data_IF_633781482703
#
_entry.id   IF_633781482703
#
_cell.length_a   1.000
_cell.length_b   1.000
_cell.length_c   1.000
_cell.angle_alpha   90.00
_cell.angle_beta   90.00
_cell.angle_gamma   90.00
#
_symmetry.space_group_name_H-M   'P 1'
#
loop_
_entity.id
_entity.type
_entity.pdbx_description
1 polymer ?
#
# COMPACT_ATOMS: atom_id res chain seq x y z
N UNK A 1 27.08 -2.93 20.26
CA UNK A 1 26.20 -2.75 19.41
C UNK A 1 24.72 -2.74 19.99
N UNK A 2 24.32 -1.99 20.52
CA UNK A 2 22.47 -1.94 20.62
C UNK A 2 21.57 -1.61 19.74
N UNK A 3 21.70 -2.94 18.91
CA UNK A 3 20.25 -2.73 18.13
C UNK A 3 18.96 -2.13 19.02
N UNK A 4 18.60 -1.15 19.33
CA UNK A 4 17.24 -0.63 20.37
C UNK A 4 16.38 -1.59 19.42
N UNK A 5 15.57 -2.35 20.75
CA UNK A 5 14.40 -3.28 20.44
C UNK A 5 13.15 -3.13 19.52
N UNK A 6 12.58 -1.74 19.66
CA UNK A 6 12.73 -0.76 18.36
C UNK A 6 12.13 -0.91 17.28
N UNK A 7 13.64 -1.08 16.62
CA UNK A 7 14.51 -1.03 15.29
C UNK A 7 14.20 -2.46 14.75
N UNK A 8 14.52 -3.46 15.58
CA UNK A 8 14.52 -5.16 15.12
C UNK A 8 13.33 -5.23 14.59
N UNK A 9 12.43 -5.10 16.47
CA UNK A 9 11.10 -5.19 16.18
C UNK A 9 10.22 -4.85 14.57
N UNK A 10 10.63 -3.60 14.30
CA UNK A 10 10.15 -2.69 13.06
C UNK A 10 10.58 -3.60 11.63
N UNK A 11 11.92 -3.44 11.61
CA UNK A 11 12.60 -4.50 11.00
C UNK A 11 12.06 -5.65 10.58
N UNK A 12 12.19 -6.54 11.24
CA UNK A 12 11.69 -8.32 11.14
C UNK A 12 9.52 -7.72 11.12
N UNK A 13 9.52 -6.76 11.84
CA UNK A 13 7.64 -6.75 11.28
C UNK A 13 7.40 -6.48 9.42
N UNK A 14 8.43 -5.54 9.27
CA UNK A 14 8.16 -4.75 7.74
C UNK A 14 8.93 -5.65 6.89
N UNK A 15 10.19 -6.28 6.81
CA UNK A 15 10.42 -7.20 6.05
C UNK A 15 9.10 -8.50 6.23
N UNK A 16 8.70 -9.11 6.96
CA UNK A 16 7.74 -10.12 6.94
C UNK A 16 6.00 -9.45 6.35
N UNK A 17 6.04 -8.54 6.35
CA UNK A 17 4.88 -7.71 5.90
C UNK A 17 5.20 -7.74 3.83
N UNK A 18 6.43 -8.07 3.66
CA UNK A 18 6.50 -7.43 2.39
C UNK A 18 7.32 -8.93 1.91
N UNK A 19 7.62 -10.07 2.70
CA UNK A 19 7.97 -11.05 2.30
C UNK A 19 7.39 -12.12 3.46
N UNK A 20 6.17 -12.63 2.85
CA UNK A 20 4.96 -13.61 3.45
C UNK A 20 5.56 -14.87 3.31
N UNK A 21 6.28 -15.07 4.44
CA UNK A 21 6.71 -16.93 4.54
C UNK A 21 5.61 -17.50 4.90
N UNK A 22 5.07 -18.74 4.37
CA UNK A 22 3.92 -19.16 4.45
C UNK A 22 4.13 -20.17 5.63
N UNK A 23 3.16 -20.91 6.52
CA UNK A 23 3.78 -21.42 7.51
C UNK A 23 2.41 -23.05 7.55
N UNK A 24 1.72 -22.74 6.59
CA UNK A 24 0.60 -23.61 6.45
C UNK A 24 -0.41 -23.29 5.50
N UNK A 25 -0.84 -24.46 4.67
CA UNK A 25 -2.30 -23.95 3.42
C UNK A 25 -3.28 -24.63 4.38
N UNK A 26 -4.33 -23.56 4.47
CA UNK A 26 -5.66 -24.12 5.10
C UNK A 26 -6.79 -24.78 4.15
N UNK A 27 -6.81 -25.99 3.56
CA UNK A 27 -7.84 -26.32 2.94
C UNK A 27 -9.08 -25.94 2.58
N UNK A 28 -9.20 -25.50 3.75
CA UNK A 28 -11.19 -24.89 4.22
C UNK A 28 -11.21 -23.34 3.40
N UNK A 29 -9.97 -22.53 3.69
CA UNK A 29 -10.18 -21.21 3.07
C UNK A 29 -9.25 -20.19 1.97
N UNK A 30 -8.52 -22.21 1.51
CA UNK A 30 -7.95 -21.62 0.23
C UNK A 30 -6.77 -20.45 0.53
N UNK A 31 -6.37 -20.49 1.58
CA UNK A 31 -5.57 -19.68 1.65
C UNK A 31 -4.35 -19.99 2.82
N UNK A 32 -3.08 -19.03 2.66
CA UNK A 32 -1.73 -19.39 3.36
C UNK A 32 -1.93 -18.51 4.70
N UNK A 33 -1.63 -19.40 5.94
CA UNK A 33 -1.46 -18.87 7.06
C UNK A 33 0.60 -18.28 6.96
N UNK A 34 0.79 -17.18 6.98
CA UNK A 34 1.83 -16.37 7.07
C UNK A 34 2.66 -16.50 8.78
N UNK A 35 4.16 -16.09 8.24
CA UNK A 35 4.59 -16.20 9.62
C UNK A 35 4.21 -14.52 10.26
N UNK A 36 3.87 -13.30 8.93
CA UNK A 36 3.54 -12.43 9.43
C UNK A 36 2.25 -11.98 10.13
N UNK A 37 1.38 -12.74 10.03
CA UNK A 37 0.05 -12.80 10.55
C UNK A 37 0.01 -13.52 12.34
N UNK A 38 0.83 -13.89 12.58
CA UNK A 38 1.46 -14.44 14.08
C UNK A 38 1.86 -13.39 14.84
N UNK A 39 3.53 -12.48 13.98
CA UNK A 39 3.58 -11.21 14.44
C UNK A 39 2.67 -9.95 14.68
N UNK A 40 1.75 -9.94 13.92
CA UNK A 40 0.58 -8.87 13.80
C UNK A 40 -0.30 -9.09 15.18
N UNK A 41 -0.79 -10.42 15.87
CA UNK A 41 -1.01 -10.95 16.68
C UNK A 41 -0.34 -10.40 17.84
N UNK A 42 0.80 -11.03 18.43
CA UNK A 42 1.74 -11.03 19.17
C UNK A 42 2.16 -9.07 19.29
N UNK A 43 3.08 -8.89 18.69
CA UNK A 43 3.39 -7.81 18.53
C UNK A 43 2.33 -6.02 19.20
N UNK A 44 1.22 -6.26 18.71
CA UNK A 44 0.33 -4.99 19.48
C UNK A 44 0.38 -5.26 21.29
N UNK A 45 0.35 -6.58 21.67
CA UNK A 45 0.28 -6.91 22.96
C UNK A 45 1.57 -6.30 23.33
N UNK A 46 2.81 -6.48 22.81
CA UNK A 46 4.21 -5.91 23.68
C UNK A 46 4.04 -4.00 23.60
N UNK A 47 3.05 -3.73 22.90
CA UNK A 47 2.69 -2.07 22.61
C UNK A 47 1.67 -1.80 23.06
N UNK A 48 0.58 -2.23 24.16
CA UNK A 48 -0.53 -1.91 24.26
C UNK A 48 -0.65 -0.55 25.10
N UNK A 49 0.67 -0.38 25.85
CA UNK A 49 0.78 1.26 26.69
C UNK A 49 0.55 2.21 25.46
N UNK A 50 0.92 1.96 24.59
CA UNK A 50 0.84 3.69 23.17
C UNK A 50 -0.39 3.29 22.27
N UNK A 51 -1.27 2.04 23.10
CA UNK A 51 -2.70 2.66 22.54
C UNK A 51 -3.23 4.12 23.20
N UNK A 52 -2.63 4.60 24.04
CA UNK A 52 -3.20 6.04 24.05
C UNK A 52 -3.19 7.14 23.11
N UNK A 53 -2.29 6.82 22.46
CA UNK A 53 -1.72 7.52 21.17
C UNK A 53 -3.12 7.14 19.28
N UNK A 54 -3.24 6.39 19.59
CA UNK A 54 -4.86 6.18 18.51
C UNK A 54 -5.74 7.19 19.26
N UNK A 55 -6.66 8.31 17.84
CA UNK A 55 -7.05 8.92 17.34
C UNK A 55 -7.86 8.98 17.12
N UNK A 56 -9.46 9.33 17.02
CA UNK A 56 -10.35 9.43 15.91
C UNK A 56 -9.95 10.46 14.27
N UNK A 57 -9.67 9.21 13.54
CA UNK A 57 -9.46 9.94 12.60
C UNK A 57 -10.31 9.38 11.45
N UNK A 58 -9.76 9.78 10.03
CA UNK A 58 -10.95 8.90 8.67
C UNK A 58 -10.28 7.52 8.83
N UNK A 59 -9.10 7.12 8.95
CA UNK A 59 -8.34 5.66 8.95
C UNK A 59 -8.93 4.84 9.95
N UNK A 60 -9.23 5.26 11.12
CA UNK A 60 -10.07 4.70 12.31
C UNK A 60 -11.39 4.73 12.54
N UNK A 61 -11.66 5.91 11.61
CA UNK A 61 -13.20 5.73 11.44
C UNK A 61 -13.79 4.84 10.56
N UNK A 62 -12.99 4.42 9.40
CA UNK A 62 -13.44 3.33 8.20
C UNK A 62 -13.36 1.56 9.41
N UNK A 63 -12.20 1.94 10.04
CA UNK A 63 -11.75 0.26 10.45
C UNK A 63 -12.94 0.66 11.67
N UNK A 64 -13.43 1.17 12.54
CA UNK A 64 -15.09 1.07 13.23
C UNK A 64 -15.80 0.52 12.61
N UNK A 65 -15.95 1.09 11.50
CA UNK A 65 -17.47 1.25 10.43
C UNK A 65 -17.35 -0.45 9.84
N UNK A 66 -15.96 -1.26 9.24
CA UNK A 66 -16.05 -2.36 8.62
C UNK A 66 -16.16 -3.31 10.28
N UNK A 67 -15.65 -2.93 11.10
CA UNK A 67 -15.83 -3.86 11.91
C UNK A 67 -17.76 -3.94 12.26
N UNK A 68 -18.31 -2.49 12.48
CA UNK A 68 -19.33 -2.62 13.12
C UNK A 68 -20.47 -3.24 11.76
N UNK A 69 -20.13 -2.96 10.48
CA UNK A 69 -21.17 -3.59 10.02
C UNK A 69 -20.64 -5.14 9.39
N UNK A 70 -19.20 -5.83 9.71
CA UNK A 70 -19.53 -7.31 10.10
C UNK A 70 -19.96 -7.80 11.19
N UNK A 71 -19.52 -7.13 11.77
CA UNK A 71 -20.30 -7.80 13.36
C UNK A 71 -21.80 -7.57 12.89
N UNK A 72 -22.22 -6.60 12.76
CA UNK A 72 -23.96 -6.40 12.22
C UNK A 72 -24.63 -7.98 10.83
N UNK A 73 -23.52 -7.84 10.28
CA UNK A 73 -23.66 -8.90 9.10
C UNK A 73 -23.44 -10.80 9.41
N UNK A 74 -22.15 -10.38 10.61
CA UNK A 74 -22.22 -11.73 10.78
C UNK A 74 -23.14 -12.64 11.34
N UNK A 75 -24.45 -11.82 12.21
CA UNK A 75 -25.75 -12.46 12.56
C UNK A 75 -26.08 -13.39 11.01
N UNK A 76 -26.60 -12.69 9.99
CA UNK A 76 -27.47 -12.28 9.04
C UNK A 76 -26.34 -13.62 7.75
N UNK A 77 -25.35 -13.43 7.62
CA UNK A 77 -24.17 -13.92 6.52
C UNK A 77 -23.35 -14.75 7.14
N UNK A 78 -23.55 -15.26 8.33
CA UNK A 78 -22.55 -16.06 8.99
C UNK A 78 -20.79 -15.41 9.54
N UNK A 79 -19.78 -15.34 9.85
CA UNK A 79 -18.68 -15.32 10.14
C UNK A 79 -17.65 -16.24 9.64
N UNK A 80 -17.26 -16.11 8.54
CA UNK A 80 -16.04 -16.71 8.21
C UNK A 80 -14.77 -16.44 8.70
N UNK A 81 -13.25 -17.26 8.74
CA UNK A 81 -12.34 -17.19 9.04
C UNK A 81 -11.43 -16.20 8.27
N UNK A 82 -12.20 -15.18 6.77
CA UNK A 82 -11.80 -14.23 6.17
C UNK A 82 -12.18 -12.74 7.09
N UNK A 83 -13.49 -12.88 7.47
CA UNK A 83 -13.75 -12.12 8.98
C UNK A 83 -12.53 -11.31 9.65
N UNK A 84 -11.53 -12.35 9.79
CA UNK A 84 -10.42 -12.13 10.64
C UNK A 84 -9.59 -11.20 10.04
N UNK A 85 -9.44 -10.78 8.45
CA UNK A 85 -8.81 -10.11 7.45
C UNK A 85 -9.33 -8.06 8.37
N UNK A 86 -9.85 -7.85 9.02
CA UNK A 86 -10.29 -6.74 9.63
C UNK A 86 -9.19 -6.48 11.25
N UNK A 87 -9.35 -7.73 11.79
CA UNK A 87 -7.92 -7.68 12.80
C UNK A 87 -7.07 -7.64 12.44
N UNK A 88 -6.25 -8.13 11.41
CA UNK A 88 -5.07 -7.65 10.67
C UNK A 88 -4.90 -6.25 10.25
N UNK A 89 -5.96 -5.82 9.64
CA UNK A 89 -6.12 -4.23 9.18
C UNK A 89 -5.49 -3.69 10.49
N UNK A 90 -6.65 -3.90 11.98
CA UNK A 90 -6.32 -2.92 12.45
C UNK A 90 -5.27 -3.20 13.49
N UNK A 91 -4.59 -3.95 13.46
CA UNK A 91 -3.24 -4.40 14.28
C UNK A 91 -1.86 -4.24 13.35
N UNK A 92 -2.49 -4.06 12.01
CA UNK A 92 -1.16 -3.10 10.97
C UNK A 92 -1.52 -1.73 11.23
N UNK A 93 -2.42 -1.36 11.47
CA UNK A 93 -2.80 0.24 11.40
C UNK A 93 -1.99 0.81 12.87
N UNK A 94 -2.38 -0.01 13.69
CA UNK A 94 -2.29 -0.08 15.34
C UNK A 94 -0.22 0.08 15.22
N UNK A 95 0.22 -0.84 14.65
CA UNK A 95 1.45 -1.06 14.59
C UNK A 95 1.84 0.11 13.72
N UNK A 96 1.80 0.54 12.75
CA UNK A 96 1.72 1.67 12.01
C UNK A 96 2.06 3.10 12.77
N UNK A 97 0.72 3.11 13.60
CA UNK A 97 0.91 4.47 14.59
C UNK A 97 2.32 4.45 15.43
N UNK A 98 2.07 3.24 15.93
CA UNK A 98 3.08 2.99 16.51
C UNK A 98 4.99 2.92 16.60
N UNK A 99 4.93 2.89 15.17
CA UNK A 99 6.36 2.69 14.52
C UNK A 99 6.39 4.29 13.74
N UNK A 100 5.48 4.74 13.22
CA UNK A 100 5.60 6.04 12.44
C UNK A 100 5.87 6.99 13.77
N UNK A 101 5.78 6.80 14.86
CA UNK A 101 5.91 7.57 16.19
C UNK A 101 7.36 7.79 16.77
N UNK A 102 8.20 6.24 17.05
CA UNK A 102 9.29 6.00 17.48
C UNK A 102 10.19 5.95 16.27
N UNK A 103 9.78 5.92 15.28
CA UNK A 103 11.14 5.90 14.48
C UNK A 103 11.29 7.68 13.72
N UNK A 104 12.06 7.65 13.84
CA UNK A 104 13.06 8.74 12.62
C UNK A 104 13.23 8.93 11.27
N UNK A 105 12.99 9.84 10.38
CA UNK A 105 13.41 9.86 9.28
C UNK A 105 14.36 8.97 8.81
N UNK A 106 15.62 9.62 9.23
CA UNK A 106 16.66 8.33 8.90
C UNK A 106 16.81 7.08 9.57
N UNK A 107 16.12 6.54 10.30
CA UNK A 107 16.32 5.02 10.48
C UNK A 107 15.00 4.59 9.94
N UNK A 108 13.89 5.33 9.50
CA UNK A 108 13.25 4.73 8.22
C UNK A 108 13.51 4.25 6.99
N UNK A 109 14.72 5.23 6.48
CA UNK A 109 15.31 4.71 5.81
C UNK A 109 15.67 3.78 5.48
N UNK A 110 16.97 3.56 6.72
CA UNK A 110 17.58 2.05 7.01
C UNK A 110 16.37 1.16 6.94
N UNK A 111 15.85 1.33 7.54
CA UNK A 111 14.77 -0.01 7.75
C UNK A 111 14.65 -0.48 6.24
N UNK A 112 14.04 0.83 4.97
CA UNK A 112 13.74 0.39 3.69
C UNK A 112 14.61 -0.06 3.04
N UNK A 113 16.13 0.41 3.00
CA UNK A 113 16.81 -0.12 2.72
C UNK A 113 17.14 -1.44 2.54
N UNK A 114 17.17 -2.14 4.00
CA UNK A 114 16.98 -3.30 4.51
C UNK A 114 16.25 -4.37 4.13
N UNK A 115 14.39 -4.04 4.09
CA UNK A 115 13.77 -4.59 2.96
C UNK A 115 14.21 -4.71 1.95
N UNK A 116 14.58 -4.43 1.13
CA UNK A 116 14.98 -4.19 -0.10
C UNK A 116 15.66 -4.99 -0.57
N UNK A 117 16.84 -5.16 0.82
CA UNK A 117 18.02 -6.52 1.29
C UNK A 117 17.09 -7.83 1.36
N UNK A 118 16.38 -7.35 2.11
CA UNK A 118 16.02 -8.88 2.39
C UNK A 118 14.82 -9.58 0.86
N UNK A 119 14.29 -8.36 0.37
CA UNK A 119 13.15 -9.02 -0.78
C UNK A 119 14.39 -9.67 -1.90
N UNK A 120 15.15 -8.97 -2.32
CA UNK A 120 16.28 -9.62 -3.28
C UNK A 120 16.84 -10.61 -2.77
N UNK A 121 17.20 -10.81 -1.47
CA UNK A 121 18.49 -12.39 -0.61
C UNK A 121 16.61 -13.26 -1.36
N UNK A 122 15.82 -13.39 -0.77
CA UNK A 122 14.24 -13.87 -1.02
C UNK A 122 14.24 -14.36 -2.86
N UNK A 123 14.18 -13.04 -3.99
CA UNK A 123 13.72 -13.44 -5.08
C UNK A 123 14.95 -14.22 -5.28
N UNK A 124 16.23 -14.05 -5.10
CA UNK A 124 17.64 -14.63 -5.79
C UNK A 124 17.68 -16.41 -4.94
N UNK A 125 17.28 -16.31 -3.31
CA UNK A 125 17.31 -17.75 -3.00
C UNK A 125 16.05 -18.58 -4.02
N UNK A 126 14.84 -18.24 -3.96
CA UNK A 126 13.77 -18.53 -4.24
C UNK A 126 14.24 -18.89 -6.05
N UNK A 127 15.02 -18.32 -6.92
CA UNK A 127 15.18 -18.36 -8.41
C UNK A 127 16.40 -19.50 -8.07
N UNK A 128 17.51 -19.48 -7.32
CA UNK A 128 17.79 -20.84 -7.44
C UNK A 128 17.34 -22.04 -7.24
N UNK A 129 16.39 -22.23 -6.03
CA UNK A 129 15.88 -23.05 -5.36
C UNK A 129 14.56 -23.89 -7.18
N UNK A 130 14.66 -22.64 -7.40
CA UNK A 130 13.19 -23.32 -8.47
C UNK A 130 13.97 -23.09 -9.85
N UNK A 131 15.07 -22.84 -10.08
CA UNK A 131 15.64 -22.75 -11.61
C UNK A 131 15.01 -23.64 -12.39
N UNK A 132 14.86 -24.88 -12.64
CA UNK A 132 14.28 -25.62 -13.02
C UNK A 132 12.34 -25.28 -13.21
N UNK A 133 12.04 -24.88 -13.19
CA UNK A 133 10.77 -23.97 -13.35
C UNK A 133 10.69 -22.63 -13.51
N UNK A 134 11.60 -21.92 -13.71
CA UNK A 134 11.74 -19.91 -13.96
C UNK A 134 11.12 -20.34 -15.21
N UNK A 135 11.26 -21.14 -16.25
CA UNK A 135 10.56 -21.49 -17.90
C UNK A 135 9.14 -21.29 -17.59
N UNK A 136 8.79 -22.27 -16.70
CA UNK A 136 7.40 -22.52 -16.76
C UNK A 136 6.81 -21.08 -15.90
N UNK A 137 7.45 -20.19 -14.78
CA UNK A 137 6.71 -19.31 -14.27
C UNK A 137 6.31 -18.32 -15.42
N UNK A 138 7.61 -18.38 -16.00
CA UNK A 138 7.48 -16.97 -17.24
C UNK A 138 6.97 -17.37 -18.49
N UNK A 139 6.38 -18.58 -18.39
CA UNK A 139 5.29 -18.96 -19.60
C UNK A 139 4.04 -18.91 -19.20
N UNK A 140 3.74 -18.72 -18.16
CA UNK A 140 2.52 -19.37 -17.21
C UNK A 140 1.94 -20.60 -17.48
N UNK A 141 2.56 -21.13 -17.24
CA UNK A 141 2.23 -23.34 -17.58
C UNK A 141 1.88 -23.69 -16.17
N UNK A 142 0.74 -24.19 -16.28
CA UNK A 142 0.57 -25.21 -14.90
C UNK A 142 1.69 -25.58 -13.92
N UNK A 143 2.71 -26.20 -14.14
CA UNK A 143 4.12 -25.66 -13.82
C UNK A 143 4.53 -25.03 -12.84
N UNK A 144 4.12 -24.08 -13.05
CA UNK A 144 4.57 -22.79 -11.98
C UNK A 144 3.58 -22.96 -10.56
N UNK A 145 2.50 -23.83 -10.53
CA UNK A 145 1.91 -23.51 -9.54
C UNK A 145 2.21 -23.93 -7.82
N UNK A 146 3.37 -24.41 -7.87
CA UNK A 146 4.09 -24.78 -6.49
C UNK A 146 5.57 -23.40 -6.59
N UNK A 147 5.45 -22.89 -7.02
CA UNK A 147 6.32 -21.27 -6.94
C UNK A 147 6.11 -20.39 -5.30
N UNK A 148 7.19 -20.54 -4.13
CA UNK A 148 6.92 -19.46 -4.00
C UNK A 148 6.70 -17.89 -4.10
N UNK A 149 6.12 -16.97 -3.86
CA UNK A 149 6.48 -15.77 -4.16
C UNK A 149 6.24 -14.56 -3.22
N UNK A 150 7.06 -13.59 -3.14
CA UNK A 150 6.78 -13.06 -1.83
C UNK A 150 5.88 -12.61 -1.28
N UNK A 151 4.48 -12.58 -2.27
CA UNK A 151 3.05 -12.74 -1.09
C UNK A 151 2.03 -12.94 -1.84
N UNK A 152 1.14 -13.68 -1.27
CA UNK A 152 0.30 -14.43 -1.11
C UNK A 152 -0.94 -14.81 -2.81
N UNK A 153 -0.61 -13.30 -2.97
CA UNK A 153 -1.52 -12.61 -4.28
C UNK A 153 -0.52 -13.21 -5.29
N UNK A 154 1.00 -13.87 -5.68
CA UNK A 154 1.82 -14.76 -6.62
C UNK A 154 2.33 -13.33 -7.37
N UNK A 155 2.63 -13.80 -8.37
CA UNK A 155 3.67 -12.79 -9.61
C UNK A 155 3.14 -11.45 -9.22
N UNK A 156 1.87 -11.11 -9.54
CA UNK A 156 1.56 -9.44 -10.20
C UNK A 156 1.55 -8.88 -8.86
N UNK A 157 1.27 -9.26 -7.72
CA UNK A 157 1.22 -8.54 -6.40
C UNK A 157 2.73 -8.24 -5.76
N UNK A 158 3.65 -9.33 -6.05
CA UNK A 158 5.20 -9.44 -6.08
C UNK A 158 5.77 -8.26 -6.89
N UNK A 159 5.49 -8.05 -8.09
CA UNK A 159 5.84 -6.98 -8.98
C UNK A 159 5.28 -5.20 -8.29
N UNK A 160 4.34 -5.66 -8.33
CA UNK A 160 3.93 -4.03 -7.49
C UNK A 160 4.18 -3.80 -5.90
N UNK A 161 4.38 -4.70 -5.51
CA UNK A 161 5.23 -4.60 -3.89
C UNK A 161 6.47 -4.00 -4.22
N UNK A 162 7.11 -4.32 -5.01
CA UNK A 162 8.67 -4.22 -5.33
C UNK A 162 8.76 -2.98 -6.00
N UNK A 163 7.38 -2.47 -6.58
CA UNK A 163 7.15 -0.72 -7.53
C UNK A 163 7.32 -0.32 -6.11
N UNK A 164 6.06 -0.52 -5.14
CA UNK A 164 5.73 0.54 -4.20
C UNK A 164 7.00 0.60 -3.42
N UNK A 165 7.85 -0.28 -2.95
CA UNK A 165 9.26 -0.08 -2.33
C UNK A 165 9.99 0.72 -3.13
N UNK A 166 9.83 0.77 -4.33
CA UNK A 166 11.11 1.65 -4.77
C UNK A 166 10.65 3.48 -4.29
N UNK A 167 9.65 3.50 -4.30
CA UNK A 167 9.15 4.68 -4.03
C UNK A 167 9.53 4.62 -2.73
N UNK A 168 9.28 4.40 -1.39
CA UNK A 168 9.98 4.77 -0.14
C UNK A 168 11.31 4.85 0.14
N UNK A 169 11.99 4.60 -1.53
CA UNK A 169 13.41 4.22 -1.42
C UNK A 169 13.89 5.67 -2.30
N UNK A 170 13.02 6.29 -2.50
CA UNK A 170 13.30 8.03 -3.42
C UNK A 170 14.22 9.05 -2.73
N UNK A 171 15.28 9.30 -3.41
CA UNK A 171 16.20 10.41 -2.62
C UNK A 171 17.40 9.46 -1.58
N UNK A 172 17.32 8.09 -1.83
CA UNK A 172 18.41 7.36 -1.38
C UNK A 172 19.47 6.95 -2.76
N UNK A 173 21.06 6.48 -2.20
CA UNK A 173 21.70 5.83 -3.38
C UNK A 173 21.14 4.59 -3.97
N UNK A 174 20.37 3.71 -3.58
CA UNK A 174 20.15 2.54 -3.92
C UNK A 174 18.81 2.42 -4.37
N UNK A 175 18.36 3.78 -4.59
CA UNK A 175 17.15 3.79 -5.34
C UNK A 175 16.85 3.24 -6.64
N UNK A 176 17.70 3.09 -7.61
CA UNK A 176 17.97 3.37 -9.02
C UNK A 176 18.21 1.77 -9.19
N UNK A 177 18.83 1.39 -8.22
CA UNK A 177 18.68 -0.49 -8.16
C UNK A 177 17.22 -0.77 -7.74
N UNK A 178 16.62 -0.17 -6.72
CA UNK A 178 15.14 -0.61 -6.72
C UNK A 178 14.48 -0.42 -7.86
N UNK A 179 14.56 0.63 -8.60
CA UNK A 179 13.61 1.28 -9.30
C UNK A 179 13.84 -0.07 -10.75
N UNK A 180 15.32 -0.28 -10.74
CA UNK A 180 15.83 -1.23 -11.99
C UNK A 180 14.92 -2.53 -11.92
N UNK A 181 15.05 -3.18 -10.12
CA UNK A 181 14.66 -4.16 -10.25
C UNK A 181 13.06 -4.17 -10.14
N UNK A 182 12.67 -2.98 -10.14
CA UNK A 182 11.32 -2.90 -9.74
C UNK A 182 10.62 -3.40 -11.10
N UNK A 183 11.00 -2.82 -12.48
CA UNK A 183 10.86 -2.44 -13.64
C UNK A 183 10.77 -4.01 -14.42
N UNK A 184 12.42 -4.61 -14.32
CA UNK A 184 12.87 -6.08 -14.43
C UNK A 184 11.69 -7.35 -14.41
N UNK A 185 11.33 -6.64 -13.02
CA UNK A 185 10.17 -8.04 -12.55
C UNK A 185 9.05 -8.09 -13.07
N UNK A 186 8.90 -6.58 -13.03
CA UNK A 186 7.20 -6.21 -13.37
C UNK A 186 7.35 -6.58 -15.14
N UNK A 187 8.50 -6.28 -16.07
CA UNK A 187 8.76 -6.63 -17.18
C UNK A 187 8.21 -8.12 -17.54
N UNK A 188 8.93 -8.92 -16.65
CA UNK A 188 9.59 -10.57 -17.03
C UNK A 188 8.10 -11.04 -16.38
N UNK A 189 7.71 -10.57 -15.36
CA UNK A 189 6.26 -11.18 -15.10
C UNK A 189 4.75 -11.01 -15.60
N UNK A 190 5.07 -9.65 -16.33
CA UNK A 190 4.00 -9.20 -17.14
C UNK A 190 3.01 -8.37 -16.53
N UNK A 191 3.30 -7.88 -15.14
CA UNK A 191 2.50 -6.95 -14.58
C UNK A 191 1.92 -6.09 -14.48
N UNK A 192 0.76 -5.88 -15.08
CA UNK A 192 0.52 -4.23 -15.53
C UNK A 192 0.60 -3.38 -14.39
N UNK A 193 0.14 -3.66 -12.95
CA UNK A 193 -0.12 -3.00 -12.13
C UNK A 193 1.39 -2.50 -11.64
N UNK A 194 2.52 -3.52 -11.91
CA UNK A 194 3.97 -2.94 -11.34
C UNK A 194 4.50 -2.27 -12.22
N UNK A 195 3.91 -2.46 -13.73
CA UNK A 195 4.76 -1.79 -14.95
C UNK A 195 4.18 -0.52 -14.50
N UNK A 196 2.97 0.10 -14.27
CA UNK A 196 2.64 1.06 -13.71
C UNK A 196 2.83 1.87 -12.24
N UNK A 197 3.01 1.22 -11.39
CA UNK A 197 3.69 1.33 -10.20
C UNK A 197 5.00 2.14 -10.59
N UNK A 198 6.10 1.10 -10.90
CA UNK A 198 7.65 1.67 -11.33
C UNK A 198 7.64 2.77 -12.38
N UNK A 199 6.66 3.00 -13.02
CA UNK A 199 6.63 4.25 -14.14
C UNK A 199 6.03 5.40 -12.97
N UNK A 200 5.12 5.47 -12.16
CA UNK A 200 5.02 6.16 -11.08
C UNK A 200 5.92 6.72 -10.33
N UNK A 201 6.89 5.55 -10.48
CA UNK A 201 7.42 5.78 -9.18
C UNK A 201 9.42 6.87 -9.87
N UNK A 202 9.60 6.36 -10.72
CA UNK A 202 10.21 6.51 -12.25
C UNK A 202 9.89 8.11 -12.47
N UNK A 203 8.52 8.71 -12.48
CA UNK A 203 8.10 9.79 -12.87
C UNK A 203 8.13 10.86 -11.46
N UNK A 204 7.81 10.11 -10.71
CA UNK A 204 8.08 11.10 -9.19
C UNK A 204 9.85 11.23 -9.04
N UNK A 205 10.81 10.73 -9.40
CA UNK A 205 11.93 10.73 -9.08
C UNK A 205 12.34 11.62 -10.36
N UNK A 206 11.91 11.79 -11.71
CA UNK A 206 12.40 12.64 -12.44
C UNK A 206 11.90 14.00 -12.24
N UNK A 207 10.67 14.58 -11.81
CA UNK A 207 9.97 15.65 -11.39
C UNK A 207 10.87 15.68 -10.21
N UNK A 208 11.22 15.48 -9.34
CA UNK A 208 12.22 15.88 -8.07
C UNK A 208 13.58 16.07 -8.37
N UNK A 209 14.08 15.47 -9.55
CA UNK A 209 15.50 16.02 -10.59
C UNK A 209 15.48 17.13 -11.40
N UNK A 210 14.13 17.64 -11.53
CA UNK A 210 14.23 18.35 -12.43
C UNK A 210 15.50 20.03 -12.65
N UNK A 211 15.76 19.93 -11.60
CA UNK A 211 16.83 20.90 -11.71
C UNK A 211 18.35 20.51 -11.61
N UNK A 212 18.57 19.22 -11.74
CA UNK A 212 19.78 18.18 -11.75
C UNK A 212 19.88 17.34 -13.15
N UNK A 213 21.57 17.49 -13.28
CA UNK A 213 22.00 16.80 -14.27
C UNK A 213 20.90 15.08 -14.64
N UNK A 214 20.53 14.40 -13.61
CA UNK A 214 19.61 13.50 -13.67
C UNK A 214 18.21 13.11 -14.11
N UNK A 215 17.92 14.32 -14.73
CA UNK A 215 16.63 14.98 -14.78
C UNK A 215 16.43 14.39 -16.26
N UNK A 216 16.94 14.18 -17.46
CA UNK A 216 17.39 13.71 -18.42
C UNK A 216 17.18 12.47 -18.62
N UNK A 217 18.21 11.35 -17.42
CA UNK A 217 18.12 10.14 -18.04
C UNK A 217 16.32 9.79 -17.49
N UNK A 218 16.00 10.52 -15.93
CA UNK A 218 14.50 9.97 -15.46
C UNK A 218 13.18 10.44 -16.39
N UNK A 219 13.83 11.68 -16.79
CA UNK A 219 12.75 11.91 -17.82
C UNK A 219 12.54 10.92 -19.06
N UNK A 220 13.75 10.45 -19.63
CA UNK A 220 13.75 9.63 -21.03
C UNK A 220 13.29 7.75 -20.44
N UNK A 221 13.72 7.43 -19.02
CA UNK A 221 12.90 6.25 -18.36
C UNK A 221 11.31 6.03 -18.50
N UNK A 222 10.95 7.41 -17.90
CA UNK A 222 9.63 8.09 -17.80
C UNK A 222 8.79 7.57 -19.00
N UNK A 223 9.37 8.49 -19.93
CA UNK A 223 8.86 8.60 -21.40
C UNK A 223 8.85 7.31 -21.74
N UNK A 224 10.37 6.33 -22.09
CA UNK A 224 10.25 4.99 -22.70
C UNK A 224 9.08 4.14 -21.58
N UNK A 225 8.89 4.09 -20.52
CA UNK A 225 8.24 3.46 -19.49
C UNK A 225 6.68 3.59 -20.27
N UNK A 226 6.21 4.88 -20.37
CA UNK A 226 4.84 5.27 -21.39
C UNK A 226 4.60 4.86 -22.25
N UNK A 227 5.73 4.67 -23.33
CA UNK A 227 5.71 3.99 -24.63
C UNK A 227 6.01 2.53 -24.51
N UNK A 228 6.84 1.86 -23.80
CA UNK A 228 6.10 0.44 -23.38
C UNK A 228 4.79 0.28 -22.96
N UNK A 229 4.11 1.15 -22.09
CA UNK A 229 3.15 0.99 -21.43
C UNK A 229 1.76 0.83 -22.84
N UNK A 230 2.45 2.23 -23.48
CA UNK A 230 1.28 2.22 -24.89
C UNK A 230 1.43 1.44 -25.97
N UNK A 231 3.15 1.17 -26.09
CA UNK A 231 3.25 -0.33 -27.42
C UNK A 231 2.40 -1.34 -26.56
N UNK A 232 2.34 -1.70 -25.16
CA UNK A 232 1.69 -2.53 -24.79
C UNK A 232 0.53 -2.90 -25.18
N UNK A 233 -0.45 -1.95 -24.73
CA UNK A 233 -1.69 -0.90 -25.10
C UNK A 233 -2.31 -1.27 -26.64
N UNK A 234 -1.20 -0.19 -27.30
CA UNK A 234 -1.45 -0.40 -28.66
C UNK A 234 -1.18 -2.07 -29.90
N UNK A 235 -0.44 -3.01 -29.03
CA UNK A 235 -0.36 -4.38 -29.56
C UNK A 235 -1.14 -5.10 -28.51
N UNK A 236 -2.58 -4.72 -27.92
CA UNK A 236 -3.69 -5.40 -28.13
C UNK A 236 -4.51 -5.09 -29.30
N UNK A 237 -4.76 -4.25 -30.58
CA UNK A 237 -4.72 -4.08 -31.91
C UNK A 237 -4.47 -4.91 -32.90
N UNK A 238 -3.11 -5.68 -32.71
CA UNK A 238 -2.32 -6.46 -33.85
C UNK A 238 -2.52 -7.86 -33.24
N UNK A 239 -3.12 -8.72 -34.29
CA UNK A 239 -3.41 -10.44 -33.80
C UNK A 239 -1.77 -10.78 -33.41
N UNK A 240 -1.66 -10.83 -32.10
CA UNK A 240 0.11 -11.95 -31.50
C UNK A 240 -0.52 -12.32 -30.48
N UNK A 241 -0.48 -13.91 -30.61
CA UNK A 241 -1.14 -15.03 -29.68
C UNK A 241 -0.67 -14.73 -28.44
N UNK A 242 -0.30 -13.79 -28.16
CA UNK A 242 0.59 -13.62 -26.59
C UNK A 242 -0.18 -12.27 -26.11
N UNK A 243 -0.97 -11.95 -26.36
CA UNK A 243 -2.05 -10.40 -26.52
C UNK A 243 -3.80 -10.22 -26.45
N UNK A 244 -4.35 -11.80 -26.44
CA UNK A 244 -5.64 -11.77 -26.21
C UNK A 244 -6.35 -11.45 -25.16
N UNK A 245 -5.22 -10.95 -24.22
CA UNK A 245 -5.80 -10.54 -22.91
C UNK A 245 -5.82 -9.15 -22.75
N UNK A 246 -6.41 -8.29 -23.93
CA UNK A 246 -6.86 -6.94 -24.37
C UNK A 246 -7.55 -6.76 -24.68
N UNK A 247 -8.32 -8.01 -25.43
CA UNK A 247 -9.27 -7.97 -26.33
C UNK A 247 -10.79 -7.86 -25.22
N UNK A 248 -11.36 -6.89 -25.39
CA UNK A 248 -12.64 -6.74 -24.74
C UNK A 248 -13.45 -7.76 -25.53
N UNK A 249 -13.42 -8.26 -26.42
CA UNK A 249 -14.39 -9.51 -26.84
C UNK A 249 -14.13 -10.57 -26.37
N UNK A 250 -12.50 -10.71 -25.75
CA UNK A 250 -12.74 -11.68 -25.08
C UNK A 250 -12.53 -11.54 -23.63
N UNK A 251 -12.86 -10.76 -22.51
CA UNK A 251 -13.37 -10.40 -21.67
C UNK A 251 -14.96 -10.16 -21.90
N UNK A 252 -16.12 -9.87 -22.83
CA UNK A 252 -17.25 -10.40 -22.74
C UNK A 252 -16.93 -11.73 -23.45
N UNK A 253 -16.55 -12.58 -24.06
CA UNK A 253 -16.53 -13.99 -23.96
C UNK A 253 -16.50 -14.86 -22.85
N UNK A 254 -15.39 -14.45 -21.92
CA UNK A 254 -15.03 -15.42 -20.98
C UNK A 254 -16.16 -14.68 -19.79
N UNK A 255 -17.72 -13.75 -19.66
CA UNK A 255 -18.25 -13.13 -18.66
C UNK A 255 -19.41 -14.22 -19.27
N UNK A 256 -19.29 -14.20 -21.10
CA UNK A 256 -20.27 -15.05 -20.83
C UNK A 256 -20.23 -16.67 -20.91
N UNK A 257 -18.55 -16.91 -20.38
CA UNK A 257 -18.49 -17.94 -19.77
C UNK A 257 -18.24 -18.38 -18.27
N UNK A 258 -19.11 -17.24 -17.91
CA UNK A 258 -18.99 -16.83 -16.21
C UNK A 258 -17.52 -16.88 -15.27
N UNK A 259 -16.65 -16.69 -16.53
CA UNK A 259 -14.99 -16.45 -16.07
C UNK A 259 -14.59 -14.52 -15.47
N UNK A 260 -13.65 -14.05 -15.58
CA UNK A 260 -13.82 -13.00 -15.34
C UNK A 260 -14.01 -11.76 -14.03
N UNK A 261 -13.30 -10.77 -14.32
CA UNK A 261 -13.15 -9.10 -13.50
C UNK A 261 -14.65 -8.48 -13.65
N UNK A 262 -15.29 -8.82 -14.88
CA UNK A 262 -16.33 -8.23 -15.53
C UNK A 262 -17.72 -8.95 -14.77
N UNK A 263 -18.01 -10.38 -14.84
CA UNK A 263 -18.97 -10.77 -14.41
C UNK A 263 -18.81 -11.06 -12.72
N UNK A 264 -17.33 -10.83 -12.39
CA UNK A 264 -17.27 -10.71 -10.99
C UNK A 264 -18.18 -9.43 -10.58
N UNK A 265 -17.93 -7.89 -11.32
CA UNK A 265 -18.09 -6.08 -10.81
C UNK A 265 -19.70 -6.19 -11.09
N UNK A 266 -19.98 -7.39 -12.53
CA UNK A 266 -21.82 -7.28 -12.73
C UNK A 266 -22.28 -8.24 -11.89
N UNK A 267 -21.95 -8.92 -11.05
CA UNK A 267 -22.58 -9.76 -9.57
C UNK A 267 -22.45 -8.71 -8.58
N UNK A 268 -21.26 -8.42 -8.21
CA UNK A 268 -21.08 -7.49 -7.22
C UNK A 268 -21.95 -5.93 -7.44
N UNK A 269 -22.96 -5.63 -8.37
CA UNK A 269 -23.91 -4.68 -8.96
C UNK A 269 -25.07 -5.43 -8.71
N UNK A 270 -25.31 -6.49 -8.90
CA UNK A 270 -26.76 -6.95 -8.32
C UNK A 270 -26.41 -7.10 -6.86
N UNK A 271 -25.89 -7.59 -6.44
CA UNK A 271 -25.45 -8.04 -5.13
C UNK A 271 -25.91 -6.52 -4.06
N UNK A 272 -25.14 -5.22 -4.20
CA UNK A 272 -25.40 -4.43 -4.65
C UNK A 272 -26.88 -3.50 -4.16
N UNK A 273 -27.59 -3.61 -5.10
CA UNK A 273 -29.20 -3.68 -5.34
C UNK A 273 -30.20 -3.92 -3.87
N UNK A 274 -29.38 -5.36 -3.63
CA UNK A 274 -30.17 -6.31 -2.43
C UNK A 274 -29.73 -5.48 -1.19
N UNK A 275 -28.35 -5.41 -1.16
CA UNK A 275 -27.67 -4.35 0.56
C UNK A 275 -26.93 -3.44 0.26
N UNK A 276 -27.22 -2.19 0.42
CA UNK A 276 -26.44 -1.30 0.55
C UNK A 276 -25.44 -0.74 1.72
N UNK A 277 -26.02 -1.61 2.70
CA UNK A 277 -25.27 -1.64 3.95
C UNK A 277 -23.80 -2.69 4.07
N UNK A 278 -23.68 -3.34 3.34
CA UNK A 278 -22.65 -4.11 2.90
C UNK A 278 -22.87 -5.85 3.65
N UNK A 279 -22.33 -6.76 3.54
CA UNK A 279 -22.52 -8.11 3.59
C UNK A 279 -21.43 -8.48 4.47
N UNK A 280 -20.92 -7.65 5.35
CA UNK A 280 -19.22 -7.83 5.91
C UNK A 280 -18.38 -8.48 5.55
N UNK A 281 -17.11 -8.46 6.23
CA UNK A 281 -15.89 -8.89 5.32
C UNK A 281 -15.21 -10.12 4.93
N UNK A 282 -15.00 -10.38 3.93
CA UNK A 282 -15.19 -11.92 4.09
C UNK A 282 -16.44 -12.43 2.86
N UNK A 283 -17.82 -12.09 3.32
CA UNK A 283 -18.99 -12.59 3.20
C UNK A 283 -19.02 -11.89 1.14
N UNK A 284 -18.72 -10.88 0.76
CA UNK A 284 -19.22 -10.22 -0.70
C UNK A 284 -18.70 -11.43 -1.78
N UNK A 285 -17.66 -12.13 -2.11
CA UNK A 285 -17.94 -13.11 -3.08
C UNK A 285 -18.63 -14.55 -2.39
N UNK A 286 -18.99 -14.90 -1.39
CA UNK A 286 -19.87 -15.98 -1.09
C UNK A 286 -21.18 -15.37 -1.41
N UNK A 287 -21.52 -14.23 -0.77
CA UNK A 287 -23.25 -13.67 -1.46
C UNK A 287 -23.06 -13.57 -3.10
N UNK A 288 -22.19 -13.14 -3.81
CA UNK A 288 -22.07 -13.21 -4.98
C UNK A 288 -22.21 -14.23 -5.89
N UNK A 289 -21.85 -15.56 -5.38
CA UNK A 289 -22.14 -16.45 -5.98
C UNK A 289 -23.32 -17.43 -5.89
N UNK A 290 -23.67 -17.21 -4.51
CA UNK A 290 -25.30 -17.55 -4.10
C UNK A 290 -26.48 -16.58 -4.66
N UNK A 291 -26.08 -15.22 -5.14
CA UNK A 291 -26.88 -14.30 -6.15
C UNK A 291 -27.16 -15.06 -7.43
N UNK A 292 -25.76 -14.63 -7.73
CA UNK A 292 -25.52 -15.29 -9.72
C UNK A 292 -25.71 -16.70 -9.75
N UNK A 293 -25.32 -17.91 -9.09
CA UNK A 293 -25.19 -19.08 -9.17
C UNK A 293 -24.60 -19.37 -9.95
N UNK A 294 -22.93 -18.27 -9.93
CA UNK A 294 -21.77 -18.70 -10.28
C UNK A 294 -20.46 -18.91 -9.22
N UNK A 295 -20.03 -20.04 -9.85
CA UNK A 295 -18.43 -20.38 -8.66
C UNK A 295 -17.47 -19.59 -9.46
N UNK A 296 -17.20 -18.58 -8.73
CA UNK A 296 -16.02 -17.65 -8.64
C UNK A 296 -14.11 -18.21 -8.08
N UNK A 297 -13.45 -18.70 -9.11
CA UNK A 297 -12.21 -19.18 -9.11
C UNK A 297 -11.54 -18.14 -7.63
N UNK A 298 -11.60 -16.76 -8.16
CA UNK A 298 -11.41 -15.61 -7.51
C UNK A 298 -11.68 -15.32 -6.32
N UNK A 299 -11.07 -14.81 -5.42
CA UNK A 299 -11.19 -14.97 -3.48
C UNK A 299 -11.85 -13.47 -3.45
N UNK A 300 -11.46 -12.27 -4.16
CA UNK A 300 -12.20 -10.88 -4.02
C UNK A 300 -12.09 -10.44 -5.46
N UNK A 301 -12.39 -8.77 -5.56
CA UNK A 301 -13.47 -8.16 -6.67
C UNK A 301 -12.36 -7.64 -8.10
N UNK A 302 -11.12 -7.85 -6.97
CA UNK A 302 -9.83 -7.20 -7.49
C UNK A 302 -9.76 -5.50 -7.69
N UNK A 303 -10.84 -5.18 -7.15
CA UNK A 303 -11.04 -3.39 -6.92
C UNK A 303 -11.44 -3.05 -5.46
N UNK A 304 -10.54 -2.20 -4.81
CA UNK A 304 -10.56 -2.43 -3.40
C UNK A 304 -12.13 -1.77 -3.13
N UNK A 305 -12.25 -0.50 -3.84
CA UNK A 305 -13.31 0.65 -3.80
C UNK A 305 -14.88 -0.39 -4.01
N UNK A 306 -15.37 -1.46 -5.54
CA UNK A 306 -16.14 -1.89 -5.08
C UNK A 306 -15.83 -3.04 -4.07
N UNK A 307 -14.64 -3.93 -3.48
CA UNK A 307 -14.72 -4.42 -2.74
C UNK A 307 -15.31 -3.98 -0.94
N UNK A 308 -14.55 -2.63 -0.53
CA UNK A 308 -15.42 -2.24 0.49
C UNK A 308 -16.73 -1.67 0.27
N UNK A 309 -16.99 -0.88 -0.78
CA UNK A 309 -18.60 -1.06 -1.24
C UNK A 309 -19.57 -2.20 -0.72
N UNK A 310 -19.19 -3.56 -1.14
CA UNK A 310 -19.84 -4.77 -0.96
C UNK A 310 -19.45 -5.20 0.16
N UNK A 311 -18.10 -5.45 0.95
CA UNK A 311 -18.12 -5.78 2.05
C UNK A 311 -18.49 -4.61 3.37
N UNK A 312 -18.45 -3.63 3.09
CA UNK A 312 -18.56 -2.45 4.15
C UNK A 312 -19.50 -1.57 4.15
N UNK A 313 -20.38 -1.75 2.68
CA UNK A 313 -21.38 -0.68 2.61
C UNK A 313 -20.64 0.82 2.34
N UNK A 314 -22.06 1.63 1.82
CA UNK A 314 -21.85 3.19 1.40
C UNK A 314 -20.79 3.55 2.60
N UNK A 315 -21.30 3.31 3.59
CA UNK A 315 -20.48 3.98 4.68
C UNK A 315 -19.32 4.07 5.19
N UNK A 316 -18.85 2.55 5.06
CA UNK A 316 -17.19 2.58 4.61
C UNK A 316 -16.66 2.81 3.40
N UNK A 317 -17.01 2.80 2.23
CA UNK A 317 -16.30 3.45 0.94
C UNK A 317 -16.32 4.79 1.04
N UNK A 318 -17.66 5.59 1.72
CA UNK A 318 -17.19 6.94 1.92
C UNK A 318 -16.28 7.51 2.87
N UNK A 319 -15.50 7.06 4.21
CA UNK A 319 -14.79 6.67 4.86
C UNK A 319 -13.84 6.51 4.47
N UNK A 320 -13.37 5.70 3.48
CA UNK A 320 -12.57 5.36 2.88
C UNK A 320 -12.12 6.47 1.86
N UNK A 321 -12.78 6.64 0.99
CA UNK A 321 -12.92 7.58 0.31
C UNK A 321 -12.51 9.47 1.21
N UNK A 322 -12.51 9.12 1.82
CA UNK A 322 -12.41 10.61 3.33
C UNK A 322 -10.87 10.91 3.06
N UNK A 323 -10.72 9.32 3.82
CA UNK A 323 -9.22 9.10 4.21
C UNK A 323 -8.47 9.20 3.12
N UNK A 324 -8.67 8.95 1.63
CA UNK A 324 -7.70 8.88 0.34
C UNK A 324 -7.68 10.37 0.31
N UNK A 325 -8.65 11.25 0.41
CA UNK A 325 -8.99 12.24 0.32
C UNK A 325 -7.47 13.75 1.30
N UNK A 326 -7.81 12.93 2.31
CA UNK A 326 -7.06 13.42 3.51
C UNK A 326 -5.82 13.57 3.06
N UNK A 327 -5.50 11.84 3.06
CA UNK A 327 -3.98 11.56 2.40
C UNK A 327 -3.82 12.79 0.98
N UNK A 328 -4.52 12.80 0.33
CA UNK A 328 -4.23 13.67 -1.21
C UNK A 328 -3.59 14.90 -0.42
N UNK A 329 -4.57 15.89 0.24
CA UNK A 329 -4.18 17.14 0.83
C UNK A 329 -3.46 17.62 2.06
N UNK A 330 -3.17 16.42 2.48
CA UNK A 330 -2.16 16.67 3.69
C UNK A 330 -0.95 16.79 3.39
N UNK A 331 -0.22 18.25 3.22
CA UNK A 331 1.11 18.20 2.92
C UNK A 331 2.26 17.28 3.72
N UNK A 332 3.17 16.86 2.69
CA UNK A 332 4.53 15.68 3.31
C UNK A 332 5.15 16.47 3.02
N UNK A 333 6.65 16.00 3.83
CA UNK A 333 8.25 16.31 3.71
C UNK A 333 8.75 15.26 4.11
N UNK A 334 10.08 15.08 4.02
CA UNK A 334 10.71 14.36 4.07
C UNK A 334 10.48 12.81 3.72
N UNK A 335 10.87 11.88 4.89
CA UNK A 335 10.30 10.51 4.47
C UNK A 335 8.68 10.63 4.65
N UNK A 336 8.08 11.19 4.87
CA UNK A 336 6.37 10.97 4.94
C UNK A 336 6.24 11.57 3.69
N UNK A 337 6.48 12.37 2.75
CA UNK A 337 6.50 12.19 1.10
C UNK A 337 6.46 11.32 0.85
N UNK A 338 7.50 10.53 1.36
CA UNK A 338 7.86 8.91 0.33
C UNK A 338 6.65 7.94 1.22
N UNK A 339 6.52 7.99 2.23
CA UNK A 339 5.17 7.47 2.10
C UNK A 339 3.71 7.42 2.15
N UNK A 340 3.36 9.04 1.48
CA UNK A 340 2.30 9.72 0.95
C UNK A 340 2.07 8.69 -0.28
N UNK A 341 3.57 9.06 -1.63
CA UNK A 341 3.30 8.58 -2.35
C UNK A 341 3.43 7.77 -2.55
N UNK A 342 4.30 6.66 -1.64
CA UNK A 342 3.30 4.88 -1.43
C UNK A 342 2.50 4.76 -1.46
N UNK A 343 1.36 4.90 -0.69
CA UNK A 343 -0.22 5.23 -0.40
C UNK A 343 -0.63 5.67 -1.37
N UNK A 344 -0.44 6.55 -2.50
CA UNK A 344 -1.61 7.25 -3.17
C UNK A 344 -0.71 6.43 -4.66
N UNK A 345 -0.18 5.81 -4.91
CA UNK A 345 0.59 4.86 -5.58
C UNK A 345 -0.52 3.28 -5.46
N UNK A 346 -0.85 3.05 -4.17
CA UNK A 346 -1.06 2.12 -3.86
C UNK A 346 -2.93 2.36 -4.14
N UNK A 347 -2.99 3.44 -4.18
CA UNK A 347 -4.98 3.99 -4.14
C UNK A 347 -5.01 4.09 -5.40
N UNK A 348 -4.18 4.30 -6.87
CA UNK A 348 -4.02 4.15 -7.63
C UNK A 348 -4.18 2.83 -8.62
N UNK A 349 -3.34 1.77 -8.10
CA UNK A 349 -3.16 0.60 -8.38
C UNK A 349 -4.52 -0.56 -7.36
N UNK A 350 -5.23 0.45 -6.75
CA UNK A 350 -6.05 -0.44 -6.30
C UNK A 350 -7.65 -0.82 -6.79
N UNK A 351 -7.72 -0.08 -8.17
CA UNK A 351 -8.64 -0.47 -8.99
C UNK A 351 -8.33 -1.61 -9.75
N UNK A 352 -6.65 -2.50 -9.64
CA UNK A 352 -6.76 -3.19 -10.35
C UNK A 352 -6.03 -4.42 -9.94
N UNK A 353 -5.76 -4.95 -8.97
CA UNK A 353 -5.21 -6.20 -8.20
C UNK A 353 -5.14 -6.31 -6.67
N UNK A 354 -5.45 -5.19 -5.75
CA UNK A 354 -5.75 -5.67 -4.74
C UNK A 354 -7.09 -5.97 -3.62
N UNK A 355 -6.70 -6.50 -2.94
CA UNK A 355 -7.52 -6.75 -2.42
C UNK A 355 -8.40 -5.67 -1.05
N UNK A 356 -7.72 -5.16 -0.81
CA UNK A 356 -7.21 -3.96 0.19
C UNK A 356 -7.58 -3.89 1.61
N UNK A 357 -7.08 -5.49 2.03
CA UNK A 357 -7.34 -6.04 3.59
C UNK A 357 -5.31 -5.91 3.62
N UNK A 358 -4.92 -5.96 2.79
CA UNK A 358 -3.29 -5.96 2.42
C UNK A 358 -2.65 -5.17 3.85
N UNK A 359 -1.73 -5.81 4.86
CA UNK A 359 -1.27 -5.46 6.14
C UNK A 359 -0.55 -4.24 6.21
N UNK A 360 0.27 -4.25 4.90
CA UNK A 360 1.54 -3.16 4.66
C UNK A 360 0.93 -2.05 4.52
N UNK A 361 -0.71 -1.91 3.60
CA UNK A 361 -1.22 -0.50 3.50
C UNK A 361 -1.56 -0.45 4.47
N UNK A 362 -2.72 -0.58 5.37
CA UNK A 362 -3.01 -0.48 6.64
C UNK A 362 -1.67 -0.17 7.90
N UNK A 363 -0.59 -0.53 7.38
CA UNK A 363 0.80 -0.41 8.64
C UNK A 363 1.06 1.30 8.17
N UNK A 364 1.40 1.56 6.28
CA UNK A 364 1.69 2.75 5.88
C UNK A 364 0.58 3.67 6.27
N UNK A 365 -0.65 3.33 6.14
CA UNK A 365 -1.41 4.46 7.03
C UNK A 365 -1.86 4.99 8.55
N UNK A 366 -1.33 3.36 8.67
CA UNK A 366 -1.21 4.48 10.15
C UNK A 366 0.13 5.09 10.63
N UNK A 367 1.38 4.39 10.19
CA UNK A 367 2.62 5.06 9.76
C UNK A 367 2.16 7.31 9.54
N UNK A 368 1.41 7.15 8.58
CA UNK A 368 0.78 8.73 7.88
C UNK A 368 0.43 9.34 8.72
N UNK A 369 -0.69 8.76 9.61
CA UNK A 369 -1.33 9.43 10.70
C UNK A 369 -0.23 9.86 11.81
N UNK A 370 0.36 9.39 12.28
CA UNK A 370 1.43 9.25 13.68
C UNK A 370 2.12 10.22 13.00
N UNK A 371 2.76 10.21 12.10
CA UNK A 371 3.73 11.12 11.76
C UNK A 371 3.58 12.46 11.36
N UNK A 372 1.98 12.69 10.79
CA UNK A 372 1.23 14.11 10.70
C UNK A 372 0.96 14.59 11.57
N UNK A 373 0.41 13.83 12.59
CA UNK A 373 -0.35 14.21 14.59
C UNK A 373 1.23 15.14 14.80
N UNK A 374 2.80 14.18 14.92
CA UNK A 374 3.73 15.03 15.13
C UNK A 374 3.89 16.06 14.87
N UNK A 375 3.83 16.30 13.24
CA UNK A 375 4.05 17.06 12.84
C UNK A 375 3.48 18.68 13.31
N UNK A 376 1.87 18.31 12.68
CA UNK A 376 1.09 19.27 13.40
C UNK A 376 1.47 19.93 15.02
N UNK A 377 1.96 19.02 15.60
CA UNK A 377 2.37 19.17 17.39
C UNK A 377 3.53 20.22 17.34
N UNK A 378 4.88 19.73 16.72
CA UNK A 378 5.69 20.54 16.23
C UNK A 378 5.44 22.24 15.89
N UNK A 379 4.45 21.99 14.81
CA UNK A 379 4.19 23.46 14.12
C UNK A 379 3.80 24.46 15.20
N UNK A 380 2.42 23.67 15.72
CA UNK A 380 1.92 24.60 17.07
C UNK A 380 2.78 24.74 18.17
N UNK A 381 3.74 24.15 18.45
CA UNK A 381 4.74 24.72 19.61
C UNK A 381 5.61 25.77 19.00
N UNK A 382 6.23 25.67 17.68
CA UNK A 382 7.00 26.57 17.19
C UNK A 382 6.27 28.12 17.16
N UNK A 383 4.83 27.63 17.02
CA UNK A 383 4.05 29.00 16.42
C UNK A 383 3.79 29.61 18.17
N UNK A 384 3.96 28.72 18.99
CA UNK A 384 3.47 29.44 20.40
C UNK A 384 5.05 30.27 20.83
N UNK A 385 5.83 29.38 21.24
CA UNK A 385 7.23 30.26 21.22
C UNK A 385 7.59 31.35 20.54
N UNK A 386 7.33 31.07 19.27
CA UNK A 386 7.57 32.50 18.41
C UNK A 386 6.50 33.53 18.88
N UNK A 387 5.12 33.31 19.14
CA UNK A 387 4.10 34.56 19.91
C UNK A 387 4.89 35.01 20.95
N UNK A 388 5.31 33.91 22.25
CA UNK A 388 6.06 34.37 23.17
C UNK A 388 7.17 35.21 23.40
N UNK A 389 8.04 35.10 22.47
CA UNK A 389 8.82 35.49 21.86
C UNK A 389 8.54 37.19 21.72
N UNK A 390 8.00 36.89 20.44
CA UNK A 390 7.65 38.55 20.34
C UNK A 390 7.17 39.10 21.01
N UNK A 391 6.10 38.45 22.11
CA UNK A 391 5.35 39.05 23.46
C UNK A 391 6.41 39.57 24.34
N UNK A 392 7.53 38.89 24.76
CA UNK A 392 8.42 39.67 25.28
C UNK A 392 9.68 40.69 24.64
N UNK A 393 9.97 40.35 23.09
CA UNK A 393 10.57 41.89 22.36
C UNK A 393 9.96 43.53 22.31
N UNK A 394 8.22 42.79 22.65
CA UNK A 394 7.23 43.80 22.68
C UNK A 394 7.28 45.19 24.06
N UNK A 395 7.63 43.92 25.38
CA UNK A 395 7.87 44.40 26.53
C UNK A 395 9.32 44.71 27.05
N UNK A 396 10.45 44.44 26.10
CA UNK A 396 11.39 45.06 26.03
C UNK A 396 11.52 46.79 25.93
N UNK A 397 11.84 47.49 26.90
CA UNK A 397 12.17 49.18 26.92
C UNK A 397 13.10 49.96 25.22
N UNK A 398 12.53 50.53 24.73
CA UNK A 398 13.31 51.18 23.42
C UNK A 398 14.45 51.05 23.94
N UNK A 399 16.05 50.52 23.26
CA UNK A 399 17.23 51.22 23.73
C UNK A 399 16.90 52.51 23.20
N UNK A 400 17.62 53.61 24.37
CA UNK A 400 17.92 54.76 24.30
C UNK A 400 18.37 55.44 23.04
N UNK A 401 17.65 56.09 22.20
CA UNK A 401 18.56 56.77 20.73
C UNK A 401 19.84 57.51 21.64
N UNK A 402 20.80 56.62 20.56
CA UNK A 402 21.97 57.38 21.11
C UNK A 402 21.88 59.37 20.66
N UNK A 403 22.48 60.27 21.87
CA UNK A 403 22.05 61.67 22.32
C UNK A 403 23.08 61.65 20.85
N UNK A 404 22.32 63.15 19.67
CA UNK A 404 22.92 63.45 19.09
C UNK A 404 24.32 64.20 19.17
N UNK A 405 24.97 63.20 18.51
CA UNK A 405 26.49 63.75 19.07
C UNK A 405 26.82 65.39 18.85
N UNK A 406 27.10 65.70 19.67
CA UNK A 406 27.40 67.50 20.00
C UNK A 406 28.21 68.33 19.57
N UNK A 407 29.15 67.55 18.00
CA UNK A 407 29.77 67.89 16.96
C UNK A 407 29.51 68.30 16.13
N UNK A 408 27.96 68.30 15.61
CA UNK A 408 27.67 68.82 14.58
C UNK A 408 26.52 70.41 15.21
N UNK A 409 27.18 71.12 15.73
CA UNK A 409 26.45 71.99 15.83
C UNK A 409 27.25 73.68 15.79
#
# INVERSE_FOLDING_TARGET
MLINKTRAAALTLMAMLFVQIPLGHSTTSKSHVNVYHILLLLMPVLYLPVARYLKLNPGTAFIAAMIATSLAAAATYGGGLRSTLILFVATSYFLGVVFGRKLADMELRRIFIWMLGCCLTFVILRDIVYAGQLGAVYARSEGASGVLYMSTGGRNIEASLLALLSILLLGTRVYPIAAAIAVLTSATMLSRAGLVGAAVSIGIAAYRTRKTRHYYLYSFLAVAMVVLLGGLVLSSVIDIPVLDRFNLQAETQLEHKNVGRLALWTSAGTALTRNLLGYGVGNGVPVMEQISGLTFVENNVHNIYLQFLLEGGVQSLLLFLVMAAHIVFTPAEGQQRNIKAFLLCYLMLAFIEFSGYEAYFWFFVGMFYARNDIRRVQIRHAASEKARTARTRWLQPKPAQPEPDATHA
#
